data_IF_143453144805
#
_entry.id   IF_143453144805
#
_cell.length_a   1.000
_cell.length_b   1.000
_cell.length_c   1.000
_cell.angle_alpha   90.00
_cell.angle_beta   90.00
_cell.angle_gamma   90.00
#
_symmetry.space_group_name_H-M   'P 1'
#
loop_
_entity.id
_entity.type
_entity.pdbx_description
1 polymer ?
#
# COMPACT_ATOMS: atom_id res chain seq x y z
N UNK A 1 -1.39 31.06 22.73
CA UNK A 1 -1.85 30.67 20.98
C UNK A 1 -1.08 29.79 20.39
N UNK A 2 -1.27 28.16 20.74
CA UNK A 2 -0.28 27.45 19.72
C UNK A 2 -0.75 27.44 18.49
N UNK A 3 -0.64 27.74 17.45
CA UNK A 3 -0.75 27.80 15.86
C UNK A 3 -0.70 26.05 15.70
N UNK A 4 -1.27 25.46 16.06
CA UNK A 4 -1.11 24.19 15.05
C UNK A 4 -0.84 24.32 13.54
N UNK A 5 0.32 23.85 13.17
CA UNK A 5 -0.24 23.87 11.43
C UNK A 5 -1.09 22.68 10.87
N UNK A 6 -1.69 22.84 10.00
CA UNK A 6 -2.49 22.36 9.48
C UNK A 6 -1.52 20.63 9.29
N UNK A 7 -2.11 19.52 9.62
CA UNK A 7 -1.79 18.68 8.96
C UNK A 7 -1.30 18.36 7.94
N UNK A 8 -0.27 18.19 7.40
CA UNK A 8 0.67 17.70 6.00
C UNK A 8 -0.55 16.41 5.48
N UNK A 9 -0.79 16.31 4.49
CA UNK A 9 -1.23 15.52 3.59
C UNK A 9 -0.61 14.30 3.28
N UNK A 10 -0.58 12.96 3.44
CA UNK A 10 0.22 11.93 3.19
C UNK A 10 -0.19 11.67 2.16
N UNK A 11 -1.63 11.62 1.36
CA UNK A 11 -1.96 11.64 -0.27
C UNK A 11 -3.53 11.73 -0.02
N UNK A 12 -3.80 10.48 -1.43
CA UNK A 12 -4.98 11.28 -1.97
C UNK A 12 -5.55 10.27 -2.39
N UNK A 13 -6.90 9.90 -1.84
CA UNK A 13 -8.06 9.08 -2.78
C UNK A 13 -8.03 9.47 -4.24
N UNK A 14 -7.17 8.63 -4.71
CA UNK A 14 -7.40 8.48 -6.33
C UNK A 14 -8.31 7.66 -7.54
N UNK A 15 -8.96 6.93 -6.59
CA UNK A 15 -9.79 6.12 -7.31
C UNK A 15 -10.69 5.22 -5.88
N UNK A 16 -12.37 5.45 -6.10
CA UNK A 16 -13.15 5.49 -5.12
C UNK A 16 -14.15 5.25 -6.20
N UNK A 17 -15.65 4.09 -6.44
CA UNK A 17 -16.44 4.26 -7.23
C UNK A 17 -17.72 4.79 -5.92
N UNK A 18 -17.81 4.82 -4.91
CA UNK A 18 -18.44 5.72 -3.24
C UNK A 18 -17.68 5.94 -2.39
N UNK A 19 -18.44 6.69 -1.79
CA UNK A 19 -17.92 7.75 -0.81
C UNK A 19 -17.69 6.20 0.27
N UNK A 20 -16.06 6.57 0.53
CA UNK A 20 -15.56 6.17 1.91
C UNK A 20 -15.58 6.57 3.13
N UNK A 21 -15.63 5.84 4.61
CA UNK A 21 -15.61 6.53 5.53
C UNK A 21 -14.33 6.09 5.98
N UNK A 22 -13.93 7.35 6.48
CA UNK A 22 -12.83 6.97 7.56
C UNK A 22 -12.55 7.79 8.67
N UNK A 23 -12.47 6.77 9.91
CA UNK A 23 -12.11 7.76 11.17
C UNK A 23 -10.94 8.76 11.35
N UNK A 24 -11.07 9.94 11.91
CA UNK A 24 -9.66 10.67 12.07
C UNK A 24 -10.07 11.38 13.31
N UNK A 25 -8.89 10.85 14.44
CA UNK A 25 -9.32 11.24 15.48
C UNK A 25 -10.48 10.39 16.41
N UNK A 26 -11.16 11.29 17.00
CA UNK A 26 -12.48 11.05 17.33
C UNK A 26 -13.64 10.75 16.73
N UNK A 27 -13.42 11.39 15.20
CA UNK A 27 -14.66 11.88 13.89
C UNK A 27 -14.66 10.69 13.03
N UNK A 28 -15.66 10.44 12.92
CA UNK A 28 -16.27 9.86 11.43
C UNK A 28 -16.61 10.82 10.30
N UNK A 29 -15.88 10.67 9.50
CA UNK A 29 -15.69 11.48 7.78
C UNK A 29 -15.90 10.59 6.47
N UNK A 30 -16.66 11.33 5.82
CA UNK A 30 -16.49 11.16 4.44
C UNK A 30 -15.87 11.85 3.67
N UNK A 31 -15.26 10.56 2.50
CA UNK A 31 -13.88 11.34 1.85
C UNK A 31 -14.78 10.68 0.27
N UNK A 32 -14.19 11.73 -0.67
CA UNK A 32 -14.80 11.03 -2.06
C UNK A 32 -12.92 10.93 -2.76
N UNK A 33 -13.38 10.35 -3.77
CA UNK A 33 -12.34 10.81 -5.17
C UNK A 33 -11.51 12.01 -5.27
N UNK A 34 -10.49 12.70 -4.92
CA UNK A 34 -9.75 13.67 -5.09
C UNK A 34 -9.60 13.93 -3.21
N UNK A 35 -10.20 13.57 -2.35
CA UNK A 35 -9.93 14.16 -0.96
C UNK A 35 -8.74 13.21 -0.72
N UNK A 36 -7.82 14.73 0.47
CA UNK A 36 -6.80 13.94 0.98
C UNK A 36 -6.94 13.24 2.11
N UNK A 37 -6.00 12.12 2.49
CA UNK A 37 -5.75 11.56 3.63
C UNK A 37 -4.69 11.96 4.74
N UNK A 38 -4.48 12.05 5.55
CA UNK A 38 -3.86 12.36 6.41
C UNK A 38 -3.45 10.66 7.67
N UNK A 39 -1.96 11.20 8.35
CA UNK A 39 -1.29 10.26 9.22
C UNK A 39 -2.68 9.82 10.17
N UNK A 40 -2.56 8.74 10.37
CA UNK A 40 -3.62 8.41 11.04
C UNK A 40 -5.06 8.20 10.77
N UNK A 41 -5.36 7.94 9.67
CA UNK A 41 -6.69 8.39 9.13
C UNK A 41 -6.63 6.33 8.98
N UNK A 42 -7.56 6.15 9.56
CA UNK A 42 -8.13 4.40 9.57
C UNK A 42 -9.20 4.64 8.31
N UNK A 43 -8.75 4.28 7.49
CA UNK A 43 -9.40 3.83 6.32
C UNK A 43 -10.52 2.76 6.39
N UNK A 44 -11.81 3.06 6.13
CA UNK A 44 -12.69 1.63 5.73
C UNK A 44 -13.54 1.69 4.44
N UNK A 45 -13.03 0.70 3.58
CA UNK A 45 -13.47 1.10 2.29
C UNK A 45 -14.83 0.52 2.09
N UNK A 46 -15.70 0.01 3.04
CA UNK A 46 -16.99 -0.37 2.95
C UNK A 46 -17.23 -1.16 1.58
N UNK A 47 -18.26 -0.91 0.67
CA UNK A 47 -19.06 -1.39 -0.54
C UNK A 47 -17.99 -0.92 -1.73
N UNK A 48 -16.94 -0.25 -1.76
CA UNK A 48 -16.43 -0.21 -3.27
C UNK A 48 -14.79 -0.49 -3.01
N UNK A 49 -14.19 -0.93 -3.67
CA UNK A 49 -12.11 -0.68 -3.54
C UNK A 49 -12.07 0.82 -3.60
N UNK A 50 -10.54 1.05 -2.98
CA UNK A 50 -9.98 2.45 -2.49
C UNK A 50 -9.31 2.04 -2.90
N UNK A 51 -8.28 3.23 -3.96
CA UNK A 51 -7.05 3.02 -3.97
C UNK A 51 -6.33 4.68 -4.13
N UNK A 52 -5.37 4.60 -3.21
CA UNK A 52 -4.73 5.79 -2.97
C UNK A 52 -3.54 5.87 -3.66
N UNK A 53 -3.03 7.68 -3.52
CA UNK A 53 -1.90 7.62 -4.06
C UNK A 53 -0.99 8.68 -3.26
N UNK A 54 0.28 8.41 -2.61
CA UNK A 54 1.05 9.20 -1.55
C UNK A 54 2.02 9.76 -2.36
N UNK A 55 2.87 10.56 -1.42
CA UNK A 55 3.57 11.97 -1.58
C UNK A 55 4.77 11.21 -2.41
N UNK A 56 4.84 10.04 -1.58
CA UNK A 56 6.35 9.33 -2.11
C UNK A 56 6.00 8.64 -3.78
N UNK A 57 5.36 8.94 -4.33
CA UNK A 57 4.47 8.07 -5.54
C UNK A 57 4.04 6.49 -5.31
N UNK A 58 4.29 6.10 -4.38
CA UNK A 58 3.50 4.49 -3.80
C UNK A 58 2.35 4.85 -3.97
N UNK A 59 1.79 3.88 -4.36
CA UNK A 59 0.12 3.50 -5.09
C UNK A 59 -0.46 2.12 -4.12
N UNK A 60 -1.54 2.21 -3.87
CA UNK A 60 -1.85 1.14 -2.21
C UNK A 60 -3.66 1.30 -2.69
N UNK A 61 -4.07 0.10 -2.98
CA UNK A 61 -5.35 0.26 -2.84
C UNK A 61 -5.94 -1.39 -1.51
N UNK A 62 -7.15 -1.14 -1.32
CA UNK A 62 -7.95 -1.98 -0.42
C UNK A 62 -10.00 -2.48 -1.40
N UNK A 63 -9.27 -3.87 -1.32
CA UNK A 63 -11.05 -4.17 -1.87
C UNK A 63 -12.22 -3.80 -1.12
N UNK A 64 -13.13 -4.01 -1.10
CA UNK A 64 -14.49 -3.60 -0.54
C UNK A 64 -14.31 -4.71 0.47
N UNK A 65 -15.06 -3.62 1.98
CA UNK A 65 -14.74 -4.59 3.19
C UNK A 65 -13.35 -4.66 3.80
N UNK A 66 -12.46 -3.82 3.27
CA UNK A 66 -11.04 -3.87 3.91
C UNK A 66 -10.92 -2.98 4.49
N UNK A 67 -9.80 -2.77 5.58
CA UNK A 67 -9.33 -1.60 6.51
C UNK A 67 -8.23 -1.73 6.94
N UNK A 68 -7.69 -0.40 6.56
CA UNK A 68 -6.09 -0.25 6.30
C UNK A 68 -5.86 1.24 7.27
N UNK A 69 -4.52 1.79 7.97
CA UNK A 69 -4.14 2.58 8.48
C UNK A 69 -2.53 2.81 8.22
N UNK A 70 -2.49 3.92 8.19
CA UNK A 70 -1.11 4.92 8.03
C UNK A 70 -0.61 5.28 9.14
N UNK A 71 0.37 4.90 9.94
CA UNK A 71 0.75 5.03 11.17
C UNK A 71 1.96 5.78 11.49
N UNK A 72 2.58 5.48 10.30
CA UNK A 72 4.05 6.62 9.76
C UNK A 72 4.55 6.92 8.40
N UNK A 73 4.39 7.56 8.60
CA UNK A 73 5.16 8.77 6.96
C UNK A 73 5.83 9.76 6.76
N UNK A 74 6.90 9.67 6.59
CA UNK A 74 8.00 10.27 6.87
C UNK A 74 8.33 10.69 4.96
N UNK A 75 8.70 11.88 4.24
CA UNK A 75 9.25 11.84 3.39
C UNK A 75 9.93 13.21 2.85
N UNK A 76 10.31 13.39 2.16
CA UNK A 76 11.48 14.89 2.09
C UNK A 76 12.00 14.20 0.32
N UNK A 77 10.93 14.92 -0.41
CA UNK A 77 11.48 15.17 -1.97
C UNK A 77 12.49 15.48 -2.43
N UNK A 78 13.61 16.25 -1.41
CA UNK A 78 14.71 17.25 -1.92
C UNK A 78 15.91 16.27 -0.97
N UNK A 79 15.37 15.01 -0.20
CA UNK A 79 16.50 14.09 0.26
C UNK A 79 15.97 12.99 -0.13
N UNK A 80 16.49 12.24 -0.93
CA UNK A 80 15.05 10.32 -1.14
C UNK A 80 15.97 9.57 -0.15
N UNK A 81 17.12 10.15 0.43
CA UNK A 81 17.60 9.13 1.02
C UNK A 81 16.84 9.12 2.69
N UNK A 82 16.04 9.97 3.38
CA UNK A 82 15.54 10.03 4.13
C UNK A 82 14.30 9.33 4.07
N UNK A 83 13.17 8.78 4.79
CA UNK A 83 12.17 8.62 4.52
C UNK A 83 11.70 7.23 5.33
N UNK A 84 10.52 7.02 5.86
CA UNK A 84 9.67 6.27 6.25
C UNK A 84 8.20 5.49 6.08
N UNK A 85 7.53 4.83 5.88
CA UNK A 85 6.55 4.41 5.80
C UNK A 85 5.88 2.82 6.04
N UNK A 86 4.48 3.08 7.37
CA UNK A 86 4.30 1.75 7.98
C UNK A 86 2.55 2.01 7.51
N UNK A 87 2.03 1.06 6.33
CA UNK A 87 1.04 0.75 6.30
C UNK A 87 0.42 -0.44 7.19
N UNK A 88 -0.75 -0.19 7.91
CA UNK A 88 -1.11 -1.51 8.48
C UNK A 88 -2.38 -1.82 7.47
N UNK A 89 -2.62 -3.04 7.36
CA UNK A 89 -3.97 -3.77 6.74
C UNK A 89 -4.32 -4.75 7.88
N UNK A 90 -5.63 -4.02 8.27
CA UNK A 90 -6.12 -4.86 9.38
C UNK A 90 -6.97 -6.30 9.03
N UNK A 91 -7.26 -5.90 7.83
CA UNK A 91 -8.17 -6.95 7.23
C UNK A 91 -8.63 -6.65 5.92
N UNK A 92 -8.43 -7.74 4.94
CA UNK A 92 -9.21 -7.43 3.48
C UNK A 92 -7.87 -7.88 2.28
N UNK A 93 -8.53 -7.90 1.31
CA UNK A 93 -7.41 -7.74 -0.23
C UNK A 93 -6.62 -6.86 0.03
N UNK A 94 -5.45 -6.63 -0.79
CA UNK A 94 -4.55 -5.02 -0.63
C UNK A 94 -3.55 -5.74 -1.83
N UNK A 95 -3.56 -4.36 -2.49
CA UNK A 95 -1.96 -4.70 -3.67
C UNK A 95 -1.47 -3.26 -3.48
N UNK A 96 -0.46 -3.30 -3.73
CA UNK A 96 0.70 -1.98 -4.03
C UNK A 96 1.69 -1.97 -4.63
N UNK A 97 1.88 -0.61 -5.43
CA UNK A 97 3.23 0.03 -6.37
C UNK A 97 4.34 0.61 -5.10
N UNK A 98 5.43 0.15 -4.71
CA UNK A 98 6.03 0.83 -4.18
C UNK A 98 6.58 2.38 -4.18
N UNK A 99 6.86 3.56 -3.79
CA UNK A 99 7.24 4.32 -4.47
C UNK A 99 8.79 4.78 -4.43
N UNK A 100 9.15 6.10 -3.73
CA UNK A 100 10.55 6.58 -3.63
C UNK A 100 10.94 6.21 -2.29
N UNK A 101 10.04 6.37 -1.20
CA UNK A 101 10.29 5.31 0.11
C UNK A 101 11.30 4.10 0.43
N UNK A 102 10.43 3.58 -0.44
CA UNK A 102 11.09 2.13 -0.78
C UNK A 102 12.63 1.57 -0.83
N UNK A 103 13.17 3.31 -1.40
CA UNK A 103 14.44 3.27 -2.19
C UNK A 103 15.35 3.91 -1.23
N UNK A 104 15.11 4.26 -0.64
CA UNK A 104 15.54 4.88 0.73
C UNK A 104 16.92 3.99 1.62
N UNK A 105 15.81 2.93 1.70
CA UNK A 105 16.60 1.84 2.93
C UNK A 105 15.63 0.96 2.98
N UNK A 106 16.55 -0.72 3.71
CA UNK A 106 16.21 -2.18 4.02
C UNK A 106 14.61 -1.86 4.13
N UNK A 107 14.40 -1.61 5.18
CA UNK A 107 13.82 -0.67 6.43
C UNK A 107 12.21 0.03 6.05
N UNK A 108 12.70 0.68 5.22
CA UNK A 108 11.91 2.39 5.16
C UNK A 108 10.71 2.33 4.34
N UNK A 109 10.35 1.30 4.34
CA UNK A 109 8.34 1.13 3.32
C UNK A 109 8.41 -0.41 4.58
N UNK A 110 7.20 -0.54 5.11
CA UNK A 110 6.55 -1.38 5.60
C UNK A 110 5.26 -1.68 5.34
N UNK A 111 4.94 -3.10 5.40
CA UNK A 111 3.30 -3.13 5.35
C UNK A 111 3.18 -4.86 6.20
N UNK A 112 2.38 -4.00 7.04
CA UNK A 112 2.02 -4.70 8.63
C UNK A 112 0.47 -5.40 8.36
N UNK A 113 0.27 -7.07 8.69
CA UNK A 113 -0.71 -7.46 9.02
C UNK A 113 -1.10 -7.96 10.58
N UNK A 114 -2.25 -7.88 11.23
CA UNK A 114 -2.39 -8.54 12.29
C UNK A 114 -1.08 -10.39 12.62
N UNK A 115 -0.31 -10.87 11.45
CA UNK A 115 0.50 -11.70 11.90
C UNK A 115 1.89 -11.52 11.21
N UNK A 116 1.75 -10.44 10.44
CA UNK A 116 3.16 -10.42 9.62
C UNK A 116 3.71 -8.94 9.19
N UNK A 117 4.84 -9.04 8.95
CA UNK A 117 5.61 -7.49 8.39
C UNK A 117 5.71 -7.92 7.00
N UNK A 118 5.84 -7.13 5.89
CA UNK A 118 6.78 -6.48 4.20
C UNK A 118 7.43 -6.00 4.72
N UNK A 119 8.54 -6.39 4.44
CA UNK A 119 9.71 -4.91 4.34
C UNK A 119 9.75 -4.84 2.85
N UNK A 120 9.61 -4.06 2.21
CA UNK A 120 9.69 -3.78 0.95
C UNK A 120 11.05 -3.30 -0.27
N UNK A 121 11.13 -3.87 -1.21
CA UNK A 121 12.62 -2.98 -1.81
C UNK A 121 11.82 -3.20 -3.39
N UNK A 122 11.19 -2.02 -3.65
CA UNK A 122 10.88 -1.22 -5.34
C UNK A 122 10.41 -2.49 -6.01
N UNK A 123 9.17 -3.01 -5.63
CA UNK A 123 8.00 -3.63 -5.98
C UNK A 123 6.25 -3.70 -6.34
N UNK A 124 6.07 -4.05 -6.91
CA UNK A 124 4.39 -4.65 -6.66
C UNK A 124 4.26 -5.77 -6.01
N UNK A 125 2.93 -5.42 -4.85
CA UNK A 125 2.87 -6.85 -4.23
C UNK A 125 1.22 -6.87 -4.17
N UNK A 126 0.86 -8.16 -4.21
CA UNK A 126 -1.18 -7.90 -3.83
C UNK A 126 -0.63 -9.58 -2.27
N UNK A 127 -1.94 -9.12 -1.32
CA UNK A 127 -2.28 -9.89 -0.41
C UNK A 127 -3.28 -9.61 0.13
N UNK A 128 -3.53 -10.80 1.17
CA UNK A 128 -4.58 -10.31 1.97
C UNK A 128 -4.24 -11.11 3.48
N UNK A 129 -4.65 -9.71 4.55
CA UNK A 129 -4.85 -9.80 5.29
C UNK A 129 -6.17 -10.67 6.18
N UNK A 130 -5.85 -11.41 7.09
CA UNK A 130 -6.70 -11.91 7.96
C UNK A 130 -6.22 -12.03 9.58
N UNK A 131 -7.25 -12.39 10.14
CA UNK A 131 -7.06 -12.12 11.83
C UNK A 131 -5.95 -13.33 11.78
N UNK A 132 -5.73 -13.68 12.95
CA UNK A 132 -4.86 -15.34 13.41
C UNK A 132 -5.51 -16.16 13.43
N UNK A 133 -5.29 -17.14 12.94
CA UNK A 133 -5.59 -18.55 12.80
C UNK A 133 -6.33 -18.29 11.66
N UNK A 134 -6.74 -17.34 10.32
CA UNK A 134 -6.51 -17.31 9.30
C UNK A 134 -5.78 -17.21 7.77
N UNK A 135 -5.60 -18.03 6.91
CA UNK A 135 -4.11 -17.65 6.26
C UNK A 135 -4.34 -16.32 5.75
N UNK A 136 -3.27 -15.74 5.73
CA UNK A 136 -2.66 -14.30 5.34
C UNK A 136 -1.86 -14.54 4.40
N UNK A 137 -2.08 -14.04 2.72
CA UNK A 137 -1.34 -14.48 1.75
C UNK A 137 -0.54 -13.39 0.86
N UNK A 138 0.37 -13.37 0.79
CA UNK A 138 1.33 -12.54 0.23
C UNK A 138 2.21 -12.65 -1.13
N UNK A 139 2.13 -12.50 -2.20
CA UNK A 139 2.45 -12.68 -3.80
C UNK A 139 3.19 -11.44 -3.91
N UNK A 140 4.26 -11.59 -4.73
CA UNK A 140 5.44 -11.00 -5.24
C UNK A 140 5.32 -10.65 -6.54
N UNK A 141 4.31 -9.60 -6.93
CA UNK A 141 3.76 -9.18 -8.52
C UNK A 141 4.93 -8.28 -9.23
N UNK A 142 5.65 -8.54 -10.71
CA UNK A 142 6.16 -8.19 -11.27
C UNK A 142 5.45 -6.84 -11.84
N UNK A 143 6.69 -5.74 -11.81
CA UNK A 143 6.36 -3.99 -12.16
C UNK A 143 5.71 -4.19 -13.86
N UNK A 144 5.06 -2.72 -13.79
CA UNK A 144 4.56 -2.71 -15.19
C UNK A 144 5.65 -2.94 -16.31
N UNK A 145 7.14 -2.92 -16.15
CA UNK A 145 8.29 -2.62 -17.11
C UNK A 145 8.68 -4.22 -17.08
N UNK A 146 8.09 -4.99 -16.24
CA UNK A 146 8.46 -6.16 -16.30
C UNK A 146 9.27 -6.44 -15.01
N UNK A 147 10.51 -5.70 -14.29
CA UNK A 147 11.08 -5.96 -13.48
C UNK A 147 10.61 -6.29 -12.51
N UNK A 148 11.27 -7.16 -11.18
CA UNK A 148 10.91 -7.30 -9.72
C UNK A 148 11.92 -7.15 -9.28
N UNK A 149 11.17 -6.68 -7.91
CA UNK A 149 12.19 -6.28 -6.90
C UNK A 149 12.17 -7.42 -5.72
N UNK A 150 11.87 -7.56 -4.53
CA UNK A 150 12.31 -8.07 -3.62
C UNK A 150 11.47 -7.44 -1.89
N UNK A 151 10.76 -8.88 -1.36
CA UNK A 151 10.28 -8.42 -0.21
C UNK A 151 10.47 -9.59 1.02
N UNK A 152 10.90 -9.13 1.88
CA UNK A 152 10.93 -9.98 3.63
C UNK A 152 9.78 -9.77 4.25
N UNK A 153 9.19 -11.13 4.33
CA UNK A 153 8.15 -11.40 4.98
C UNK A 153 8.81 -12.21 6.33
N UNK A 154 8.34 -11.36 7.14
CA UNK A 154 8.91 -11.75 8.48
C UNK A 154 7.29 -11.88 10.06
N UNK A 155 7.31 -12.28 10.57
CA UNK A 155 6.41 -12.58 12.06
C UNK A 155 7.10 -13.18 13.27
N UNK A 156 6.93 -13.47 14.00
CA UNK A 156 7.85 -13.96 15.57
C UNK A 156 8.60 -15.01 15.47
N UNK A 157 8.13 -16.10 14.57
CA UNK A 157 8.90 -17.36 13.72
C UNK A 157 10.14 -17.29 13.32
N UNK A 158 10.20 -16.61 12.35
CA UNK A 158 10.94 -16.82 10.84
C UNK A 158 10.45 -15.73 10.14
N UNK A 159 11.05 -15.89 9.38
CA UNK A 159 11.47 -15.01 7.85
C UNK A 159 11.49 -15.76 6.22
N UNK A 160 10.69 -14.83 5.63
CA UNK A 160 10.95 -15.40 4.39
C UNK A 160 11.27 -14.31 2.91
N UNK A 161 12.08 -14.52 2.13
CA UNK A 161 12.78 -13.62 0.77
C UNK A 161 11.88 -14.44 0.18
N UNK A 162 11.43 -12.93 -1.17
CA UNK A 162 10.32 -13.32 -2.05
C UNK A 162 11.45 -12.44 -2.72
N UNK A 163 11.49 -13.25 -4.22
CA UNK A 163 12.63 -12.70 -5.51
C UNK A 163 12.07 -12.69 -7.12
N UNK A 164 11.18 -13.81 -7.27
CA UNK A 164 10.47 -14.13 -7.95
C UNK A 164 9.06 -14.15 -8.51
N UNK A 165 8.68 -13.35 -9.50
CA UNK A 165 7.46 -13.11 -9.75
C UNK A 165 6.64 -14.19 -9.69
N UNK A 166 5.33 -13.48 -8.78
CA UNK A 166 4.43 -14.42 -8.58
C UNK A 166 4.72 -15.66 -7.41
N UNK A 167 5.76 -15.47 -6.88
CA UNK A 167 6.02 -16.14 -5.69
C UNK A 167 5.54 -15.58 -4.70
N UNK A 168 4.86 -16.72 -3.95
CA UNK A 168 3.50 -16.39 -2.79
C UNK A 168 4.32 -17.55 -1.08
N UNK A 169 3.98 -16.73 -0.03
CA UNK A 169 4.04 -17.92 0.95
C UNK A 169 2.49 -17.15 1.54
N UNK A 170 1.99 -18.13 2.41
CA UNK A 170 1.13 -18.58 3.94
C UNK A 170 1.53 -18.46 4.95
N UNK A 171 1.17 -17.27 5.89
CA UNK A 171 1.05 -17.68 6.97
C UNK A 171 -0.40 -17.03 7.68
N UNK A 172 -0.47 -18.18 8.52
CA UNK A 172 -1.89 -18.53 9.35
C UNK A 172 -2.00 -17.82 10.64
N UNK A 173 -0.62 -17.98 11.16
CA UNK A 173 -0.47 -17.24 12.84
C UNK A 173 1.03 -16.66 13.32
N UNK A 174 1.14 -15.56 13.88
CA UNK A 174 2.45 -15.05 14.51
C UNK A 174 2.97 -16.13 14.39
N UNK A 175 3.24 -17.05 15.45
CA UNK A 175 4.29 -17.86 15.48
C UNK A 175 4.52 -19.30 15.69
N UNK A 176 3.99 -19.41 13.79
CA UNK A 176 4.40 -20.22 12.97
C UNK A 176 5.22 -19.51 11.44
N UNK A 177 6.44 -20.50 11.54
CA UNK A 177 7.21 -19.20 10.53
C UNK A 177 6.46 -19.50 9.18
N UNK A 178 6.56 -18.17 8.26
CA UNK A 178 5.81 -18.16 6.94
C UNK A 178 6.16 -19.67 6.16
N UNK A 179 5.15 -19.94 5.34
CA UNK A 179 5.41 -21.04 4.04
C UNK A 179 6.32 -21.05 3.29
N UNK A 180 7.12 -22.20 2.68
CA UNK A 180 8.33 -22.41 1.92
C UNK A 180 7.59 -21.61 0.61
N UNK A 181 8.09 -20.06 0.07
CA UNK A 181 7.85 -19.90 -1.17
C UNK A 181 7.54 -20.72 -1.77
N UNK A 182 6.34 -20.22 -2.87
CA UNK A 182 5.96 -21.21 -3.98
C UNK A 182 5.68 -20.24 -5.04
N UNK A 183 5.94 -20.46 -6.25
CA UNK A 183 5.76 -19.46 -7.70
C UNK A 183 4.02 -20.43 -8.23
N UNK A 184 2.80 -19.13 -8.18
CA UNK A 184 2.05 -19.91 -8.56
C UNK A 184 1.73 -19.32 -9.93
N UNK A 185 0.74 -19.79 -10.48
CA UNK A 185 0.36 -19.32 -11.82
C UNK A 185 -0.60 -18.15 -12.02
N UNK A 186 0.43 -17.52 -12.96
CA UNK A 186 -0.17 -15.83 -13.03
C UNK A 186 -1.77 -15.96 -13.19
N UNK A 187 -2.02 -16.56 -13.70
CA UNK A 187 -3.94 -16.48 -14.02
C UNK A 187 -4.61 -17.04 -12.51
N UNK A 188 -4.04 -17.59 -11.80
CA UNK A 188 -4.88 -17.61 -10.26
C UNK A 188 -4.29 -16.25 -9.42
N UNK A 189 -3.09 -16.07 -9.67
CA UNK A 189 -2.91 -14.81 -9.10
C UNK A 189 -3.87 -13.71 -9.39
N UNK A 190 -3.97 -13.16 -11.00
CA UNK A 190 -4.50 -12.29 -10.82
C UNK A 190 -6.07 -12.47 -11.44
N UNK A 191 -6.79 -13.82 -10.87
CA UNK A 191 -8.10 -14.13 -10.64
C UNK A 191 -8.29 -13.84 -9.07
N UNK A 192 -7.60 -14.12 -8.33
CA UNK A 192 -7.42 -13.59 -6.69
C UNK A 192 -7.83 -12.32 -6.68
N UNK A 193 -6.45 -11.15 -7.26
CA UNK A 193 -6.88 -10.31 -6.32
C UNK A 193 -6.80 -9.08 -7.33
N UNK A 194 -7.95 -10.00 -8.22
CA UNK A 194 -8.47 -8.65 -9.52
C UNK A 194 -8.77 -7.29 -9.72
N UNK A 195 -9.48 -7.37 -8.37
CA UNK A 195 -9.93 -5.84 -7.84
C UNK A 195 -8.94 -5.02 -7.27
N UNK A 196 -8.12 -5.50 -6.42
CA UNK A 196 -6.87 -4.68 -6.13
C UNK A 196 -6.16 -4.46 -6.89
N UNK A 197 -5.53 -5.02 -7.47
CA UNK A 197 -4.17 -5.46 -8.67
C UNK A 197 -5.46 -4.33 -9.52
N UNK A 198 -6.50 -4.18 -10.17
CA UNK A 198 -6.79 -3.55 -11.55
C UNK A 198 -6.84 -2.15 -10.50
N UNK A 199 -7.52 -1.74 -9.40
CA UNK A 199 -7.43 -0.50 -8.43
C UNK A 199 -6.52 -0.18 -8.64
N UNK A 200 -5.20 -0.30 -8.32
CA UNK A 200 -3.97 -0.20 -8.04
C UNK A 200 -3.32 0.34 -9.35
N UNK A 201 -3.38 -0.56 -10.59
CA UNK A 201 -3.05 0.33 -11.58
C UNK A 201 -3.84 1.46 -12.14
N UNK A 202 -5.22 1.32 -11.93
CA UNK A 202 -6.07 2.89 -12.33
C UNK A 202 -5.15 3.82 -11.44
N UNK A 203 -4.81 3.71 -10.12
CA UNK A 203 -4.45 4.52 -9.02
C UNK A 203 -3.26 5.31 -9.77
N UNK A 204 -2.61 4.37 -9.64
CA UNK A 204 -1.03 4.60 -10.52
C UNK A 204 -1.05 5.45 -11.47
N UNK A 205 -2.04 5.13 -13.38
CA UNK A 205 -2.07 6.06 -13.93
C UNK A 205 -2.89 6.91 -13.95
N UNK A 206 -3.44 7.43 -13.31
CA UNK A 206 -4.29 8.27 -12.67
C UNK A 206 -3.30 9.61 -12.11
N UNK A 207 -2.42 9.22 -11.10
CA UNK A 207 -1.63 10.00 -10.08
C UNK A 207 -0.46 10.41 -11.31
N UNK A 208 0.18 9.24 -12.08
CA UNK A 208 0.91 9.83 -13.23
C UNK A 208 0.33 10.99 -13.49
N UNK A 209 -0.56 11.26 -14.78
CA UNK A 209 -1.56 11.99 -15.15
C UNK A 209 -1.14 13.41 -14.41
N UNK A 210 -1.86 13.55 -13.28
CA UNK A 210 -1.98 14.22 -12.71
C UNK A 210 -0.55 14.71 -12.16
N UNK A 211 0.15 14.61 -12.18
CA UNK A 211 1.93 14.83 -11.61
C UNK A 211 2.22 14.99 -13.15
N UNK A 212 2.50 14.79 -14.36
CA UNK A 212 2.60 15.40 -15.78
C UNK A 212 1.79 16.61 -15.86
N UNK A 213 0.57 16.98 -15.24
CA UNK A 213 -0.22 18.15 -15.43
C UNK A 213 0.53 19.45 -14.38
N UNK A 214 0.73 18.55 -13.56
CA UNK A 214 0.98 19.82 -12.26
C UNK A 214 2.57 20.04 -12.71
N UNK A 215 3.62 19.12 -13.19
CA UNK A 215 4.70 19.88 -13.68
C UNK A 215 4.66 20.69 -14.93
N UNK A 216 3.99 20.20 -16.19
CA UNK A 216 3.70 21.17 -17.11
C UNK A 216 2.74 22.93 -16.89
N UNK A 217 2.50 22.72 -15.62
CA UNK A 217 1.48 24.14 -15.49
C UNK A 217 2.74 24.84 -14.39
N UNK A 218 3.43 23.97 -13.83
CA UNK A 218 5.12 24.85 -12.85
C UNK A 218 5.90 25.10 -14.37
N UNK A 219 6.32 24.30 -15.17
CA UNK A 219 7.03 25.25 -16.46
C UNK A 219 6.88 26.15 -17.06
N UNK A 220 5.38 26.25 -17.21
CA UNK A 220 4.82 27.56 -17.72
C UNK A 220 4.64 28.93 -17.08
N UNK A 221 4.65 28.59 -15.51
CA UNK A 221 4.79 29.58 -14.48
C UNK A 221 6.23 30.20 -14.48
N UNK A 222 7.70 29.81 -14.78
CA UNK A 222 8.66 30.31 -14.95
C UNK A 222 9.08 31.17 -16.00
#
# INVERSE_FOLDING_TARGET
MVAFSDPLAIGKITTAEDVITIQRADQTIQLNEGDFIYLDDVISAGGTAVGIAFADETTMSVDPNSTMVIDDFVYDPEDPTVGSMNANILEGNFSFVSGQIAKAGNDAMKVTTPVLTIGVRGTQVAGKANTEGEDNEIVLLPNNDGTVGQIMIANQSGEVLLTKPYEATIIANAFVPPTVPVVLPKAEVLKKFATTISTTRKTEAKAEVERDTEEAVREKEK
#
